data_IF_288135244516
#
_entry.id   IF_288135244516
#
_cell.length_a   1.000
_cell.length_b   1.000
_cell.length_c   1.000
_cell.angle_alpha   90.00
_cell.angle_beta   90.00
_cell.angle_gamma   90.00
#
_symmetry.space_group_name_H-M   'P 1'
#
loop_
_entity.id
_entity.type
_entity.pdbx_description
1 polymer ?
#
# COMPACT_ATOMS: atom_id res chain seq x y z
N UNK A 1 17.59 13.38 14.41
CA UNK A 1 17.59 12.37 13.05
C UNK A 1 17.00 10.77 13.94
N UNK A 2 15.95 10.25 13.07
CA UNK A 2 15.80 8.74 14.19
C UNK A 2 16.93 8.05 12.77
N UNK A 3 17.46 6.77 13.43
CA UNK A 3 18.26 5.41 12.40
C UNK A 3 17.52 5.01 12.06
N UNK A 4 16.34 5.01 12.25
CA UNK A 4 15.11 4.09 11.43
C UNK A 4 14.71 4.51 9.86
N UNK A 5 14.52 6.47 10.51
CA UNK A 5 14.23 7.36 9.07
C UNK A 5 15.02 7.17 8.18
N UNK A 6 16.59 7.04 8.44
CA UNK A 6 17.24 6.75 6.64
C UNK A 6 16.91 5.88 5.68
N UNK A 7 17.03 4.65 6.59
CA UNK A 7 16.23 3.30 6.04
C UNK A 7 14.73 3.25 5.47
N UNK A 8 14.02 3.92 5.92
CA UNK A 8 12.84 4.45 5.35
C UNK A 8 12.71 5.00 4.53
N UNK A 9 13.58 5.63 4.33
CA UNK A 9 13.39 6.96 3.32
C UNK A 9 14.66 6.24 1.93
N UNK A 10 15.39 5.85 2.30
CA UNK A 10 15.90 4.82 1.60
C UNK A 10 15.19 3.80 0.62
N UNK A 11 14.26 2.94 1.51
CA UNK A 11 13.33 2.28 1.03
C UNK A 11 12.42 2.62 -0.06
N UNK A 12 11.62 3.78 0.48
CA UNK A 12 10.70 4.25 -0.29
C UNK A 12 11.21 4.73 -1.71
N UNK A 13 12.57 5.79 -1.52
CA UNK A 13 12.69 6.12 -3.24
C UNK A 13 13.33 5.01 -3.69
N UNK A 14 13.83 3.75 -3.67
CA UNK A 14 13.63 2.61 -4.34
C UNK A 14 12.76 2.19 -4.67
N UNK A 15 11.31 2.02 -3.82
CA UNK A 15 9.99 1.58 -4.23
C UNK A 15 9.52 2.77 -5.53
N UNK A 16 9.80 4.05 -5.15
CA UNK A 16 9.36 5.06 -5.86
C UNK A 16 9.99 5.03 -7.40
N UNK A 17 11.42 4.91 -6.93
CA UNK A 17 12.10 4.87 -8.58
C UNK A 17 12.04 3.87 -8.96
N UNK A 18 11.64 2.53 -8.80
CA UNK A 18 10.89 0.89 -9.07
C UNK A 18 9.45 1.27 -9.54
N UNK A 19 9.12 1.70 -9.01
CA UNK A 19 7.76 1.85 -9.27
C UNK A 19 7.09 2.37 -10.83
N UNK A 20 8.21 3.89 -10.63
CA UNK A 20 8.39 5.11 -11.81
C UNK A 20 8.71 3.81 -13.05
N UNK A 21 9.84 3.40 -13.05
CA UNK A 21 10.37 2.35 -14.43
C UNK A 21 9.00 1.70 -14.50
N UNK A 22 7.94 1.07 -13.91
CA UNK A 22 7.13 0.01 -13.95
C UNK A 22 6.25 0.54 -14.82
N UNK A 23 5.89 1.80 -14.69
CA UNK A 23 4.48 2.54 -14.68
C UNK A 23 5.01 3.64 -16.47
N UNK A 24 6.01 3.57 -16.78
CA UNK A 24 6.29 4.06 -18.14
C UNK A 24 6.06 2.87 -19.20
N UNK A 25 6.06 1.38 -18.84
CA UNK A 25 5.65 0.33 -19.69
C UNK A 25 3.59 0.26 -20.04
N UNK A 26 3.05 1.01 -19.40
CA UNK A 26 2.14 1.77 -19.21
C UNK A 26 1.47 2.72 -20.49
N UNK A 27 0.37 2.28 -20.99
CA UNK A 27 -0.37 3.06 -22.33
C UNK A 27 -0.34 4.92 -21.09
N UNK A 28 -0.04 5.36 -22.30
CA UNK A 28 0.06 7.09 -21.68
C UNK A 28 -1.36 7.49 -21.06
N UNK A 29 -2.29 6.66 -21.70
CA UNK A 29 -3.59 7.17 -20.90
C UNK A 29 -3.74 6.66 -19.29
N UNK A 30 -3.60 5.51 -19.28
CA UNK A 30 -3.13 4.65 -17.86
C UNK A 30 -1.79 5.40 -16.86
N UNK A 31 -0.81 5.66 -17.45
CA UNK A 31 0.22 6.24 -16.74
C UNK A 31 0.07 7.30 -15.90
N UNK A 32 -0.98 8.90 -16.13
CA UNK A 32 -1.84 10.32 -15.47
C UNK A 32 -1.69 9.70 -13.77
N UNK A 33 -2.28 8.66 -13.34
CA UNK A 33 -3.03 8.20 -12.02
C UNK A 33 -1.55 7.83 -10.72
N UNK A 34 -0.51 6.40 -11.76
CA UNK A 34 0.38 6.17 -10.63
C UNK A 34 1.58 7.34 -10.76
N UNK A 35 1.45 7.78 -11.87
CA UNK A 35 2.56 8.81 -11.63
C UNK A 35 2.79 10.02 -10.60
N UNK A 36 1.48 10.79 -10.59
CA UNK A 36 1.05 11.48 -9.62
C UNK A 36 1.35 10.99 -8.62
N UNK A 37 0.74 9.85 -8.27
CA UNK A 37 1.19 9.50 -6.66
C UNK A 37 2.39 8.89 -6.31
N UNK A 38 3.30 8.60 -7.55
CA UNK A 38 4.59 8.30 -7.05
C UNK A 38 5.36 9.63 -7.09
N UNK A 39 4.98 10.76 -7.71
CA UNK A 39 5.46 11.58 -7.53
C UNK A 39 5.00 12.64 -6.37
N UNK A 40 4.08 12.87 -5.80
CA UNK A 40 3.67 13.26 -4.44
C UNK A 40 4.41 12.08 -3.44
N UNK A 41 4.27 10.72 -3.70
CA UNK A 41 5.32 10.14 -2.63
C UNK A 41 6.96 10.61 -2.71
N UNK A 42 6.99 10.82 -3.52
CA UNK A 42 8.80 11.14 -3.67
C UNK A 42 8.72 12.35 -3.49
N UNK A 43 7.55 13.60 -4.11
CA UNK A 43 7.94 14.93 -3.19
C UNK A 43 8.17 15.22 -1.19
N UNK A 44 7.19 14.04 -0.95
CA UNK A 44 7.08 14.49 0.57
C UNK A 44 8.01 13.43 1.07
N UNK A 45 8.33 12.21 0.58
CA UNK A 45 9.92 12.08 1.13
C UNK A 45 11.22 12.67 0.93
N UNK A 46 11.33 13.35 -0.01
CA UNK A 46 12.16 14.49 -0.27
C UNK A 46 11.82 15.24 1.23
N UNK A 47 10.83 16.01 0.73
CA UNK A 47 10.54 17.11 2.03
C UNK A 47 10.60 16.24 3.55
N UNK A 48 10.59 15.44 3.73
CA UNK A 48 11.22 14.27 4.87
C UNK A 48 12.34 14.65 5.32
N UNK A 49 13.24 13.70 4.24
CA UNK A 49 14.55 13.83 4.83
C UNK A 49 15.03 15.12 4.94
N UNK A 50 14.68 16.09 3.63
CA UNK A 50 15.34 17.66 3.98
C UNK A 50 14.68 18.20 5.68
N UNK A 51 13.93 18.00 5.74
CA UNK A 51 13.16 18.07 7.33
C UNK A 51 14.71 17.70 8.57
N UNK A 52 14.28 16.27 8.46
CA UNK A 52 15.30 15.16 9.07
C UNK A 52 16.77 15.96 9.17
N UNK A 53 17.17 16.23 8.29
CA UNK A 53 18.72 16.95 7.91
C UNK A 53 18.39 18.43 8.66
N UNK A 54 17.42 19.18 8.49
CA UNK A 54 17.96 20.45 9.22
C UNK A 54 17.88 20.18 10.30
N UNK A 55 17.00 19.10 10.89
CA UNK A 55 16.91 19.10 12.21
C UNK A 55 18.09 18.15 13.01
N UNK A 56 18.90 17.73 12.41
CA UNK A 56 19.91 17.21 12.74
C UNK A 56 20.96 17.96 12.82
N UNK A 57 21.12 18.87 11.56
CA UNK A 57 21.63 20.09 11.50
C UNK A 57 21.72 21.07 13.13
N UNK A 58 20.55 20.86 13.12
CA UNK A 58 20.64 22.20 14.45
C UNK A 58 20.78 21.58 15.58
N UNK A 59 20.88 20.14 16.44
CA UNK A 59 20.58 19.41 17.47
C UNK A 59 21.97 18.42 17.25
N UNK A 60 22.50 17.56 16.11
CA UNK A 60 24.05 16.86 16.24
C UNK A 60 22.91 15.50 16.40
N UNK A 61 21.96 14.87 17.34
CA UNK A 61 22.04 14.21 17.54
C UNK A 61 20.94 13.28 16.21
N UNK A 62 21.60 11.37 16.56
CA UNK A 62 21.10 10.67 16.36
C UNK A 62 20.23 9.92 16.85
N UNK A 63 19.11 9.76 17.07
CA UNK A 63 18.47 8.38 18.25
C UNK A 63 18.10 7.21 17.93
N UNK A 64 18.73 6.43 18.35
CA UNK A 64 18.82 4.90 18.44
C UNK A 64 17.45 4.34 18.78
N UNK A 65 16.80 4.28 17.86
CA UNK A 65 14.83 3.80 17.66
C UNK A 65 14.45 2.62 17.54
N UNK A 66 15.36 1.97 16.48
CA UNK A 66 15.22 0.63 16.44
C UNK A 66 14.51 -0.47 16.91
N UNK A 67 14.94 -0.71 18.32
CA UNK A 67 14.82 -1.48 19.61
C UNK A 67 13.10 -1.20 20.23
N UNK A 68 13.00 0.35 19.94
CA UNK A 68 11.64 1.14 20.47
C UNK A 68 11.09 0.77 19.23
N UNK A 69 10.70 0.87 18.26
CA UNK A 69 10.40 0.62 16.48
C UNK A 69 9.56 -0.57 16.82
N UNK A 70 10.40 -1.30 17.04
CA UNK A 70 10.12 -2.72 17.10
C UNK A 70 8.95 -3.02 18.72
N UNK A 71 8.89 -2.06 19.30
CA UNK A 71 8.10 -2.44 20.55
C UNK A 71 6.67 -2.63 20.34
N UNK A 72 6.29 -3.84 20.75
CA UNK A 72 4.79 -4.07 20.55
C UNK A 72 4.72 -4.68 19.04
N UNK A 73 5.99 -5.31 18.58
CA UNK A 73 5.48 -6.05 17.15
C UNK A 73 4.86 -7.05 16.96
N UNK A 74 3.97 -7.06 16.42
CA UNK A 74 2.27 -8.11 16.39
C UNK A 74 2.92 -9.61 15.21
N UNK A 75 4.15 -10.23 15.12
CA UNK A 75 4.63 -10.93 14.29
C UNK A 75 3.67 -11.52 13.48
N UNK A 76 2.44 -12.35 14.39
CA UNK A 76 1.14 -13.16 13.98
C UNK A 76 0.68 -12.76 12.75
N UNK A 77 -0.24 -10.87 13.56
CA UNK A 77 -0.63 -10.20 12.70
C UNK A 77 0.22 -9.84 10.94
N UNK A 78 1.27 -9.56 11.70
CA UNK A 78 2.33 -8.66 10.42
C UNK A 78 2.35 -9.75 9.19
N UNK A 79 3.03 -11.19 9.58
CA UNK A 79 2.80 -12.37 8.90
C UNK A 79 1.75 -13.06 8.01
N UNK A 80 0.65 -12.58 9.09
CA UNK A 80 -0.65 -13.15 8.70
C UNK A 80 -1.14 -12.47 7.75
N UNK A 81 -1.03 -11.13 7.55
CA UNK A 81 -1.71 -10.22 6.85
C UNK A 81 -0.69 -9.92 5.43
N UNK A 82 0.33 -10.34 5.63
CA UNK A 82 1.57 -10.62 4.39
C UNK A 82 1.11 -11.63 3.62
N UNK A 83 0.57 -13.24 4.31
CA UNK A 83 0.05 -14.30 3.43
C UNK A 83 -0.98 -13.89 2.91
N UNK A 84 -1.93 -13.19 3.71
CA UNK A 84 -3.51 -12.83 3.07
C UNK A 84 -3.34 -11.84 1.72
N UNK A 85 -2.18 -11.01 1.24
CA UNK A 85 -1.87 -10.28 0.52
C UNK A 85 -1.55 -11.13 -0.94
N UNK A 86 -0.57 -12.05 -0.17
CA UNK A 86 0.12 -13.31 -1.25
C UNK A 86 -1.38 -14.05 -2.04
N UNK A 87 -1.88 -14.18 -0.78
CA UNK A 87 -3.04 -15.18 -0.90
C UNK A 87 -4.33 -14.80 -2.47
N UNK A 88 -4.37 -12.89 -1.86
CA UNK A 88 -5.12 -11.85 -2.30
C UNK A 88 -4.75 -12.04 -4.20
N UNK A 89 -3.63 -11.77 -4.02
CA UNK A 89 -2.72 -11.91 -5.88
C UNK A 89 -3.49 -12.69 -6.64
N UNK A 90 -2.80 -14.39 -5.58
CA UNK A 90 -2.94 -15.72 -6.48
C UNK A 90 -4.80 -15.84 -6.64
N UNK A 91 -6.20 -15.03 -5.64
CA UNK A 91 -7.05 -15.48 -5.75
C UNK A 91 -7.89 -14.65 -6.60
N UNK A 92 -7.11 -13.44 -7.02
CA UNK A 92 -7.55 -12.19 -8.20
C UNK A 92 -7.37 -13.17 -9.78
N UNK A 93 -6.43 -13.87 -9.67
CA UNK A 93 -6.13 -14.47 -10.62
C UNK A 93 -6.96 -15.67 -11.34
N UNK A 94 -7.75 -16.55 -10.66
CA UNK A 94 -8.83 -17.83 -10.41
C UNK A 94 -10.74 -16.92 -10.33
N UNK A 95 -10.78 -16.10 -9.40
CA UNK A 95 -11.51 -15.73 -9.18
C UNK A 95 -12.30 -13.93 -9.36
N UNK A 96 -11.30 -13.55 -10.00
CA UNK A 96 -11.53 -12.48 -10.56
C UNK A 96 -11.18 -11.43 -8.98
N UNK A 97 -11.25 -9.91 -9.89
CA UNK A 97 -10.71 -9.11 -8.73
C UNK A 97 -11.64 -8.82 -7.82
N UNK A 98 -13.19 -8.59 -7.92
CA UNK A 98 -14.12 -8.06 -7.48
C UNK A 98 -14.44 -9.28 -6.05
N UNK A 99 -15.06 -10.31 -6.45
CA UNK A 99 -14.53 -11.54 -5.36
C UNK A 99 -13.18 -12.03 -4.57
N UNK A 100 -12.59 -11.68 -5.08
CA UNK A 100 -11.15 -11.69 -4.28
C UNK A 100 -10.76 -10.17 -3.29
N UNK A 101 -11.43 -9.00 -3.62
CA UNK A 101 -11.22 -7.90 -3.10
C UNK A 101 -12.26 -8.32 -1.93
N UNK A 102 -13.84 -8.50 -2.05
CA UNK A 102 -14.70 -8.91 -0.97
C UNK A 102 -13.99 -9.89 0.36
N UNK A 103 -13.98 -11.31 -0.35
CA UNK A 103 -12.97 -12.04 0.11
C UNK A 103 -11.70 -11.43 1.00
N UNK A 104 -11.11 -10.64 0.15
CA UNK A 104 -9.37 -10.28 0.81
C UNK A 104 -9.84 -9.44 2.36
N UNK A 105 -10.71 -8.52 1.55
CA UNK A 105 -11.32 -7.35 2.95
C UNK A 105 -12.42 -8.05 4.00
N UNK A 106 -13.02 -9.45 3.58
CA UNK A 106 -13.75 -9.62 4.58
C UNK A 106 -12.82 -10.65 5.60
N UNK A 107 -11.88 -11.17 5.18
CA UNK A 107 -10.65 -12.05 5.84
C UNK A 107 -9.64 -11.35 6.88
N UNK A 108 -9.37 -10.72 6.34
CA UNK A 108 -8.15 -9.73 6.68
C UNK A 108 -9.10 -8.57 7.85
N UNK A 109 -10.07 -8.06 7.56
CA UNK A 109 -11.03 -7.60 8.80
C UNK A 109 -11.37 -8.27 9.87
N UNK A 110 -12.02 -9.35 9.88
CA UNK A 110 -12.08 -10.37 10.80
C UNK A 110 -10.76 -11.03 11.62
N UNK A 111 -9.65 -11.42 10.71
CA UNK A 111 -8.33 -11.48 11.29
C UNK A 111 -7.65 -10.58 12.01
N UNK A 112 -7.70 -9.16 11.65
CA UNK A 112 -7.41 -8.32 12.58
C UNK A 112 -8.19 -7.58 13.58
N UNK A 113 -9.54 -8.79 14.21
CA UNK A 113 -10.72 -8.85 15.10
C UNK A 113 -11.35 -7.36 15.13
N UNK A 114 -11.54 -6.83 13.74
CA UNK A 114 -12.64 -5.85 13.66
C UNK A 114 -14.11 -6.28 13.48
N UNK A 115 -14.86 -5.31 14.74
CA UNK A 115 -15.82 -5.22 14.85
C UNK A 115 -16.96 -5.35 13.74
N UNK A 116 -18.04 -6.78 13.49
CA UNK A 116 -18.53 -7.32 12.22
C UNK A 116 -19.38 -6.04 11.47
N UNK A 117 -20.00 -4.84 12.41
CA UNK A 117 -20.98 -4.05 12.11
C UNK A 117 -20.24 -2.84 11.10
N UNK A 118 -18.62 -2.31 11.59
CA UNK A 118 -17.66 -1.79 11.12
C UNK A 118 -16.72 -2.41 9.74
N UNK A 119 -16.59 -3.80 9.97
CA UNK A 119 -16.31 -4.24 8.81
C UNK A 119 -17.17 -4.33 7.63
N UNK A 120 -18.53 -4.70 7.53
CA UNK A 120 -19.25 -4.26 6.83
C UNK A 120 -19.34 -3.36 6.07
N UNK A 121 -19.76 -2.03 6.80
CA UNK A 121 -19.65 -0.65 6.34
C UNK A 121 -18.13 -0.49 5.42
N UNK A 122 -16.90 -0.71 6.36
CA UNK A 122 -15.72 -0.08 5.36
C UNK A 122 -15.74 -1.65 3.85
N UNK A 123 -16.30 -2.50 3.62
CA UNK A 123 -15.84 -3.64 2.89
C UNK A 123 -17.47 -2.95 1.62
N UNK A 124 -18.38 -2.20 2.24
CA UNK A 124 -19.28 -1.89 0.90
C UNK A 124 -18.38 -0.49 0.29
N UNK A 125 -17.86 0.45 1.96
CA UNK A 125 -17.47 1.72 1.28
C UNK A 125 -16.16 1.34 -0.12
N UNK A 126 -15.31 0.57 0.47
CA UNK A 126 -14.19 0.23 -0.38
C UNK A 126 -14.25 -0.25 -1.43
N UNK A 127 -15.47 -1.22 -1.35
CA UNK A 127 -15.69 -1.74 -2.73
C UNK A 127 -16.59 -0.39 -3.78
N UNK A 128 -17.40 0.30 -2.98
CA UNK A 128 -17.86 1.72 -4.27
C UNK A 128 -16.74 2.34 -4.69
N UNK A 129 -16.06 2.79 -3.93
CA UNK A 129 -14.96 3.52 -4.54
C UNK A 129 -14.19 3.05 -5.16
N UNK A 130 -13.47 1.76 -5.10
CA UNK A 130 -12.67 0.81 -6.11
C UNK A 130 -13.61 0.53 -7.18
N UNK A 131 -15.13 0.48 -7.25
CA UNK A 131 -16.03 0.46 -8.50
C UNK A 131 -15.95 1.63 -9.58
N UNK A 132 -16.79 3.15 -8.62
CA UNK A 132 -16.35 4.35 -9.11
C UNK A 132 -14.74 4.65 -9.95
N UNK A 133 -13.57 4.47 -9.27
CA UNK A 133 -12.39 4.84 -9.66
C UNK A 133 -12.00 3.49 -10.81
N UNK A 134 -12.04 2.84 -10.44
CA UNK A 134 -11.15 1.54 -11.63
C UNK A 134 -12.11 1.12 -12.80
N UNK A 135 -13.20 1.33 -12.55
CA UNK A 135 -14.61 0.53 -13.46
C UNK A 135 -15.13 2.20 -14.21
N UNK A 136 -15.26 2.65 -13.65
CA UNK A 136 -16.23 3.86 -14.19
C UNK A 136 -15.10 5.12 -14.71
N UNK A 137 -14.31 5.39 -13.59
CA UNK A 137 -13.36 6.51 -14.37
C UNK A 137 -12.46 6.13 -14.90
N UNK A 138 -11.60 5.24 -14.60
CA UNK A 138 -10.14 4.62 -14.96
C UNK A 138 -10.74 3.45 -16.22
N UNK A 139 -11.30 3.11 -16.14
CA UNK A 139 -12.27 2.25 -17.41
C UNK A 139 -10.83 0.76 -17.25
N UNK A 140 -10.34 0.77 -16.36
CA UNK A 140 -9.23 -0.75 -16.44
C UNK A 140 -9.29 -1.86 -16.70
N UNK A 141 -9.27 -2.66 -17.47
CA UNK A 141 -9.32 -3.98 -17.19
C UNK A 141 -9.42 -4.89 -16.18
N UNK A 142 -10.42 -5.33 -15.03
CA UNK A 142 -9.93 -5.96 -13.97
C UNK A 142 -9.70 -7.40 -14.72
N UNK A 143 -9.12 -8.25 -13.88
CA UNK A 143 -9.30 -9.78 -13.98
C UNK A 143 -10.77 -10.07 -13.14
N UNK A 144 -11.50 -10.88 -14.69
CA UNK A 144 -12.31 -11.58 -14.50
C UNK A 144 -12.62 -13.38 -13.51
N UNK A 145 -11.22 -13.48 -13.40
CA UNK A 145 -11.37 -14.67 -12.97
C UNK A 145 -10.93 -15.69 -13.73
N UNK A 146 -9.92 -17.25 -14.37
CA UNK A 146 -10.14 -18.24 -14.95
C UNK A 146 -11.39 -18.98 -14.56
N UNK A 147 -11.65 -18.54 -13.50
CA UNK A 147 -12.59 -19.93 -13.15
C UNK A 147 -14.13 -19.58 -13.26
N UNK A 148 -13.74 -17.93 -13.75
CA UNK A 148 -15.86 -17.09 -13.93
C UNK A 148 -15.61 -16.56 -15.21
N UNK A 149 -14.62 -17.24 -16.04
CA UNK A 149 -14.68 -16.79 -17.42
C UNK A 149 -14.18 -14.71 -17.59
#
# INVERSE_FOLDING_TARGET
MKKSDLGVVAILYGIVIWFTVMTLDFPEEAQTYPLCLLAAIGFLTTLYLVLQILRWKKTGEVEDDLAKSFEGFLPAQFFGTFLLCVGYLLAMHFIGYYIASVAYLALGLLFLKVPLKHAGITIVAIMIVIYVVFSMFLRVPLPRGVLLG
#
